data_IF_096759818277
#
_entry.id   IF_096759818277
#
_cell.length_a   1.000
_cell.length_b   1.000
_cell.length_c   1.000
_cell.angle_alpha   90.00
_cell.angle_beta   90.00
_cell.angle_gamma   90.00
#
_symmetry.space_group_name_H-M   'P 1'
#
loop_
_entity.id
_entity.type
_entity.pdbx_description
1 polymer ?
#
# COMPACT_ATOMS: atom_id res chain seq x y z
N UNK A 1 -25.18 -10.06 14.68
CA UNK A 1 -24.56 -10.70 13.30
C UNK A 1 -22.94 -10.15 13.73
N UNK A 2 -22.03 -11.21 13.22
CA UNK A 2 -20.70 -10.38 13.69
C UNK A 2 -20.23 -10.22 11.80
N UNK A 3 -19.55 -9.43 11.88
CA UNK A 3 -18.96 -8.58 10.64
C UNK A 3 -17.40 -8.85 10.78
N UNK A 4 -16.69 -9.43 9.77
CA UNK A 4 -15.59 -8.85 9.93
C UNK A 4 -14.78 -8.10 8.64
N UNK A 5 -13.98 -6.95 9.14
CA UNK A 5 -13.38 -6.25 8.20
C UNK A 5 -12.60 -6.34 7.51
N UNK A 6 -11.60 -6.91 6.64
CA UNK A 6 -9.72 -6.30 6.67
C UNK A 6 -9.88 -4.80 6.05
N UNK A 7 -8.96 -4.55 5.91
CA UNK A 7 -8.66 -2.25 5.86
C UNK A 7 -7.44 -2.14 5.78
N UNK A 8 -6.80 -1.53 4.09
CA UNK A 8 -5.69 -1.20 4.86
C UNK A 8 -6.26 0.19 5.00
N UNK A 9 -5.04 1.16 5.30
CA UNK A 9 -5.15 2.40 5.54
C UNK A 9 -5.55 3.17 4.34
N UNK A 10 -5.30 3.14 3.55
CA UNK A 10 -5.99 3.85 1.74
C UNK A 10 -7.53 3.80 1.66
N UNK A 11 -7.76 2.57 2.49
CA UNK A 11 -9.35 2.46 2.24
C UNK A 11 -10.20 2.83 3.59
N UNK A 12 -9.49 3.76 4.53
CA UNK A 12 -10.88 4.93 5.32
C UNK A 12 -10.97 5.97 4.52
N UNK A 13 -12.39 5.77 4.43
CA UNK A 13 -12.51 7.12 3.29
C UNK A 13 -13.98 7.02 3.74
N UNK A 14 -14.85 7.99 3.31
CA UNK A 14 -16.11 8.18 3.61
C UNK A 14 -17.15 7.37 3.36
N UNK A 15 -16.61 6.33 2.69
CA UNK A 15 -17.87 5.57 2.12
C UNK A 15 -17.41 3.85 3.27
N UNK A 16 -16.41 3.63 3.35
CA UNK A 16 -16.50 2.80 4.51
C UNK A 16 -16.68 3.57 5.69
N UNK A 17 -16.61 4.65 6.22
CA UNK A 17 -17.09 5.19 7.56
C UNK A 17 -19.00 4.94 7.41
N UNK A 18 -19.51 5.04 5.87
CA UNK A 18 -20.72 5.28 6.18
C UNK A 18 -21.44 3.56 6.32
N UNK A 19 -20.89 2.76 5.77
CA UNK A 19 -20.99 1.03 5.82
C UNK A 19 -21.12 0.69 7.14
N UNK A 20 -19.84 1.20 7.66
CA UNK A 20 -19.66 1.03 9.03
C UNK A 20 -20.62 1.48 10.16
N UNK A 21 -21.58 2.72 10.11
CA UNK A 21 -22.98 3.13 10.56
C UNK A 21 -24.04 2.88 10.22
N UNK A 22 -24.14 1.92 9.14
CA UNK A 22 -25.14 1.25 8.45
C UNK A 22 -25.14 0.00 9.15
N UNK A 23 -24.12 -0.88 9.21
CA UNK A 23 -23.93 -2.36 10.32
C UNK A 23 -24.18 -1.80 11.45
N UNK A 24 -23.52 -1.14 12.06
CA UNK A 24 -24.12 -0.48 13.68
C UNK A 24 -25.57 -0.33 13.64
N UNK A 25 -26.07 0.61 13.27
CA UNK A 25 -27.61 0.44 12.83
C UNK A 25 -28.58 -0.90 13.12
N UNK A 26 -27.70 -2.14 12.68
CA UNK A 26 -29.00 -3.41 12.07
C UNK A 26 -27.71 -4.29 13.65
N UNK A 27 -27.43 -3.56 14.76
CA UNK A 27 -26.70 -4.13 15.58
C UNK A 27 -25.65 -5.54 15.35
N UNK A 28 -24.67 -5.07 14.49
CA UNK A 28 -23.97 -5.88 14.01
C UNK A 28 -22.71 -5.69 14.88
N UNK A 29 -21.91 -6.91 15.22
CA UNK A 29 -20.57 -6.60 16.09
C UNK A 29 -19.60 -6.66 15.06
N UNK A 30 -18.74 -5.88 14.59
CA UNK A 30 -17.62 -5.38 13.97
C UNK A 30 -16.50 -5.24 14.25
N UNK A 31 -15.76 -6.29 13.92
CA UNK A 31 -14.27 -6.83 13.97
C UNK A 31 -13.61 -6.15 12.85
N UNK A 32 -12.70 -4.78 12.92
CA UNK A 32 -11.96 -4.34 12.22
C UNK A 32 -10.28 -5.13 12.13
N UNK A 33 -9.76 -5.72 11.09
CA UNK A 33 -8.41 -6.31 11.11
C UNK A 33 -7.73 -5.33 10.04
N UNK A 34 -6.62 -5.01 10.52
CA UNK A 34 -5.32 -4.65 9.26
C UNK A 34 -5.13 -5.50 8.26
N UNK A 35 -5.61 -5.59 7.19
CA UNK A 35 -5.22 -6.13 6.00
C UNK A 35 -3.64 -6.86 5.94
N UNK A 36 -3.38 -7.83 5.74
CA UNK A 36 -1.73 -8.42 5.39
C UNK A 36 -1.41 -7.86 4.57
N UNK A 37 -0.37 -7.12 4.77
CA UNK A 37 0.64 -6.82 3.99
C UNK A 37 1.09 -7.23 3.20
N UNK A 38 1.07 -8.15 2.16
CA UNK A 38 2.00 -8.61 1.39
C UNK A 38 3.30 -7.93 1.09
N UNK A 39 3.98 -8.40 1.69
CA UNK A 39 5.44 -7.83 1.01
C UNK A 39 5.81 -9.08 0.02
N UNK A 40 5.84 -7.96 -1.50
CA UNK A 40 6.13 -8.70 -2.44
C UNK A 40 7.89 -9.00 -2.79
N UNK A 41 7.15 -10.47 -3.61
CA UNK A 41 8.50 -10.96 -3.43
C UNK A 41 9.70 -10.52 -4.22
N UNK A 42 10.92 -9.82 -4.09
CA UNK A 42 11.98 -9.45 -4.83
C UNK A 42 11.91 -9.97 -6.06
N UNK A 43 11.70 -8.79 -7.37
CA UNK A 43 11.59 -9.32 -8.32
C UNK A 43 13.18 -8.88 -9.22
N UNK A 44 14.27 -9.63 -9.61
CA UNK A 44 15.49 -8.80 -10.21
C UNK A 44 14.82 -8.44 -11.47
N UNK A 45 14.35 -8.97 -12.07
CA UNK A 45 13.54 -8.89 -13.38
C UNK A 45 12.98 -7.19 -13.83
N UNK A 46 12.78 -6.73 -12.73
CA UNK A 46 11.66 -5.43 -12.72
C UNK A 46 12.58 -4.65 -12.89
N UNK A 47 12.80 -3.53 -14.21
CA UNK A 47 13.61 -2.39 -14.39
C UNK A 47 13.53 -1.97 -13.31
N UNK A 48 14.97 -0.96 -12.94
CA UNK A 48 14.77 0.43 -12.04
C UNK A 48 13.67 1.28 -12.54
N UNK A 49 13.64 1.69 -14.33
CA UNK A 49 13.14 2.61 -14.49
C UNK A 49 11.50 2.61 -13.73
N UNK A 50 11.10 1.01 -13.90
CA UNK A 50 9.64 1.27 -13.80
C UNK A 50 9.50 1.25 -11.95
N UNK A 51 10.59 0.71 -11.22
CA UNK A 51 10.75 1.25 -9.81
C UNK A 51 10.14 2.85 -9.43
N UNK A 52 11.04 3.37 -10.55
CA UNK A 52 11.36 4.65 -9.91
C UNK A 52 9.79 5.30 -10.77
N UNK A 53 9.14 4.84 -11.60
CA UNK A 53 8.45 5.64 -11.74
C UNK A 53 6.46 5.01 -11.27
N UNK A 54 6.71 4.08 -10.97
CA UNK A 54 5.76 3.84 -9.67
C UNK A 54 5.62 4.58 -8.49
N UNK A 55 7.16 4.85 -8.42
CA UNK A 55 7.50 5.13 -7.01
C UNK A 55 7.03 6.95 -7.05
N UNK A 56 7.15 7.64 -8.34
CA UNK A 56 6.82 9.08 -8.78
C UNK A 56 4.76 8.91 -8.76
N UNK A 57 4.48 8.18 -9.39
CA UNK A 57 3.09 7.73 -9.24
C UNK A 57 2.26 7.95 -7.73
N UNK A 58 2.99 6.94 -6.95
CA UNK A 58 2.88 7.12 -5.58
C UNK A 58 2.67 8.78 -4.81
N UNK A 59 3.39 9.52 -5.07
CA UNK A 59 3.37 11.21 -4.74
C UNK A 59 4.38 11.28 -3.74
N UNK A 60 5.48 10.36 -4.21
CA UNK A 60 6.65 10.51 -3.31
C UNK A 60 7.52 12.02 -3.88
N UNK A 61 8.02 12.88 -2.89
CA UNK A 61 9.11 13.92 -2.75
C UNK A 61 10.20 13.72 -4.10
N UNK A 62 10.70 14.45 -4.87
CA UNK A 62 11.80 14.50 -5.30
C UNK A 62 13.32 14.34 -4.85
N UNK A 63 13.26 14.50 -3.59
CA UNK A 63 14.58 14.36 -3.15
C UNK A 63 14.49 12.82 -2.61
N UNK A 64 13.31 12.00 -1.99
CA UNK A 64 13.86 10.97 -1.88
C UNK A 64 13.55 10.17 -3.20
N UNK A 65 13.30 10.80 -4.30
CA UNK A 65 13.09 10.17 -5.70
C UNK A 65 14.38 10.03 -6.06
N UNK A 66 14.76 10.85 -5.64
CA UNK A 66 16.59 10.80 -6.39
C UNK A 66 17.72 9.99 -5.46
N UNK A 67 17.53 10.24 -4.16
CA UNK A 67 17.95 9.23 -3.05
C UNK A 67 18.12 7.66 -3.38
N UNK A 68 16.59 7.68 -3.98
CA UNK A 68 16.43 5.88 -4.36
C UNK A 68 16.66 5.80 -5.37
N UNK A 69 16.92 6.34 -6.70
CA UNK A 69 17.60 5.95 -7.86
C UNK A 69 18.59 6.02 -7.46
N UNK A 70 19.52 6.59 -6.91
CA UNK A 70 21.04 6.24 -6.47
C UNK A 70 21.41 5.36 -5.61
N UNK A 71 20.48 5.00 -4.21
CA UNK A 71 21.09 3.91 -4.21
C UNK A 71 20.64 2.41 -4.78
N UNK A 72 19.43 2.21 -5.50
CA UNK A 72 19.35 1.03 -6.17
C UNK A 72 20.15 1.04 -7.55
N UNK A 73 20.87 1.70 -8.10
CA UNK A 73 21.32 2.09 -9.52
C UNK A 73 22.76 1.17 -8.43
N UNK A 74 22.90 1.47 -7.22
CA UNK A 74 24.72 1.51 -6.73
C UNK A 74 24.46 0.17 -6.04
N UNK A 75 22.79 -0.54 -6.11
CA UNK A 75 22.88 -2.06 -6.06
C UNK A 75 22.87 -3.06 -6.66
N UNK A 76 23.89 -4.03 -6.07
CA UNK A 76 24.34 -5.50 -6.88
C UNK A 76 23.20 -6.07 -7.57
N UNK A 77 22.03 -5.59 -7.08
CA UNK A 77 21.54 -6.64 -8.21
C UNK A 77 20.59 -5.88 -9.40
N UNK A 78 20.91 -4.36 -9.62
CA UNK A 78 21.16 -3.60 -10.80
C UNK A 78 22.07 -3.54 -11.93
N UNK A 79 23.13 -3.85 -11.07
CA UNK A 79 24.51 -4.03 -12.04
C UNK A 79 24.86 -5.15 -13.28
N UNK A 80 23.62 -5.95 -13.60
CA UNK A 80 24.27 -7.09 -14.37
C UNK A 80 22.75 -6.55 -15.22
#
# INVERSE_FOLDING_TARGET
MQVTLSITLTEIDHHLLNLLRNLLSQNAEIILRKAPVKLEEFDKHLPLTQVMQEMAQAGHNQAFLKDLQTGLATATVYQH
#
